data_IF_447699845696
#
_entry.id   IF_447699845696
#
_cell.length_a   1.000
_cell.length_b   1.000
_cell.length_c   1.000
_cell.angle_alpha   90.00
_cell.angle_beta   90.00
_cell.angle_gamma   90.00
#
_symmetry.space_group_name_H-M   'P 1'
#
loop_
_entity.id
_entity.type
_entity.pdbx_description
1 polymer ?
#
# COMPACT_ATOMS: atom_id res chain seq x y z
N UNK A 1 29.85 48.68 -65.43
CA UNK A 1 30.98 49.08 -65.39
C UNK A 1 31.36 48.67 -64.16
N UNK A 2 32.54 47.87 -64.26
CA UNK A 2 33.49 47.08 -62.65
C UNK A 2 32.80 46.64 -62.17
N UNK A 3 33.32 45.17 -62.47
CA UNK A 3 34.24 43.83 -61.75
C UNK A 3 33.88 43.91 -60.03
N UNK A 4 33.48 42.46 -59.28
CA UNK A 4 34.31 41.53 -58.72
C UNK A 4 34.32 42.18 -57.15
N UNK A 5 33.75 41.36 -56.25
CA UNK A 5 34.48 40.46 -55.41
C UNK A 5 33.37 39.10 -54.57
N UNK A 6 33.65 38.13 -53.96
CA UNK A 6 33.76 37.28 -53.01
C UNK A 6 34.57 36.94 -52.17
N UNK A 7 33.71 37.32 -50.65
CA UNK A 7 34.91 37.33 -49.58
C UNK A 7 34.18 36.40 -48.75
N UNK A 8 34.46 35.04 -48.02
CA UNK A 8 33.52 34.70 -47.41
C UNK A 8 34.13 34.99 -46.09
N UNK A 9 33.11 35.69 -45.38
CA UNK A 9 33.73 35.86 -43.48
C UNK A 9 33.08 34.20 -42.32
N UNK A 10 34.08 33.79 -42.28
CA UNK A 10 33.98 32.90 -41.05
C UNK A 10 33.74 33.76 -39.86
N UNK A 11 32.57 33.44 -39.07
CA UNK A 11 32.65 34.13 -37.94
C UNK A 11 32.89 33.17 -36.67
N UNK A 12 33.34 33.47 -36.17
CA UNK A 12 33.92 33.24 -34.50
C UNK A 12 32.99 32.65 -33.71
N UNK A 13 32.90 31.65 -32.56
CA UNK A 13 31.47 31.83 -31.48
C UNK A 13 31.31 32.93 -30.53
N UNK A 14 30.40 33.38 -30.51
CA UNK A 14 30.19 34.30 -29.35
C UNK A 14 29.91 33.63 -28.20
N UNK A 15 30.87 34.42 -27.32
CA UNK A 15 30.95 34.32 -25.58
C UNK A 15 29.69 34.29 -25.21
N UNK A 16 29.06 32.97 -24.78
CA UNK A 16 27.81 33.09 -23.74
C UNK A 16 28.32 33.82 -22.66
N UNK A 17 27.60 34.85 -22.26
CA UNK A 17 27.56 35.34 -21.06
C UNK A 17 26.67 34.91 -19.81
N UNK A 18 26.98 34.31 -19.25
CA UNK A 18 26.20 33.77 -18.66
C UNK A 18 25.68 35.22 -17.39
N UNK A 19 24.24 35.53 -17.36
CA UNK A 19 23.85 36.67 -16.67
C UNK A 19 22.72 35.78 -15.91
N UNK A 20 22.42 35.46 -14.80
CA UNK A 20 21.28 34.91 -14.12
C UNK A 20 19.87 35.62 -14.27
N UNK A 21 19.24 35.24 -15.30
CA UNK A 21 17.83 35.93 -15.67
C UNK A 21 16.92 35.93 -14.46
N UNK A 22 16.76 36.95 -13.50
CA UNK A 22 15.79 36.81 -12.62
C UNK A 22 14.64 36.35 -13.72
N UNK A 23 13.90 35.29 -14.04
CA UNK A 23 12.48 35.10 -14.55
C UNK A 23 11.74 34.94 -13.29
N UNK A 24 10.45 35.85 -13.25
CA UNK A 24 9.74 36.11 -12.37
C UNK A 24 9.07 34.68 -12.15
N UNK A 25 8.98 33.51 -10.96
CA UNK A 25 8.40 32.65 -11.14
C UNK A 25 7.06 33.58 -10.89
N UNK A 26 6.03 33.07 -11.69
CA UNK A 26 4.39 32.88 -12.27
C UNK A 26 4.29 32.01 -10.98
N UNK A 27 3.68 32.39 -10.16
CA UNK A 27 3.03 31.78 -8.95
C UNK A 27 1.48 31.09 -9.83
N UNK A 28 1.65 30.21 -9.98
CA UNK A 28 0.97 29.80 -10.62
C UNK A 28 -0.60 29.18 -9.57
N UNK A 29 -1.63 30.34 -9.77
CA UNK A 29 -2.54 30.65 -9.09
C UNK A 29 -2.42 29.27 -7.72
N UNK A 30 -2.49 29.45 -6.32
CA UNK A 30 -2.81 28.28 -5.46
C UNK A 30 -4.29 28.32 -5.73
N UNK A 31 -4.51 26.90 -6.34
CA UNK A 31 -5.79 26.24 -6.20
C UNK A 31 -6.52 26.09 -4.58
N UNK A 32 -6.88 27.50 -4.75
CA UNK A 32 -7.84 27.53 -3.51
C UNK A 32 -8.49 26.05 -2.90
N UNK A 33 -7.59 25.86 -1.84
CA UNK A 33 -8.44 24.47 -1.64
C UNK A 33 -9.79 24.87 -0.90
N UNK A 34 -10.79 24.40 -1.56
CA UNK A 34 -12.39 24.78 -1.24
C UNK A 34 -12.31 23.61 -0.21
N UNK A 35 -12.21 23.52 1.00
CA UNK A 35 -13.12 22.34 1.88
C UNK A 35 -14.77 22.56 1.03
N UNK A 36 -14.98 21.18 0.96
CA UNK A 36 -15.79 20.77 0.42
C UNK A 36 -16.91 21.05 1.59
N UNK A 37 -18.21 21.65 0.75
CA UNK A 37 -19.37 21.73 1.44
C UNK A 37 -19.96 20.96 2.14
N UNK A 38 -20.82 21.08 3.37
CA UNK A 38 -21.32 20.56 4.47
C UNK A 38 -21.58 18.78 4.08
N UNK A 39 -22.40 19.18 2.46
CA UNK A 39 -23.13 18.02 2.45
C UNK A 39 -22.30 17.45 1.16
N UNK A 40 -21.39 17.21 0.86
CA UNK A 40 -20.25 17.13 0.04
C UNK A 40 -19.14 16.46 0.87
N UNK A 41 -19.21 16.48 2.06
CA UNK A 41 -18.30 15.81 3.16
C UNK A 41 -19.29 14.68 3.92
N UNK A 42 -20.80 15.07 3.74
CA UNK A 42 -21.51 14.28 4.93
C UNK A 42 -21.64 12.51 3.86
N UNK A 43 -21.57 13.19 2.16
CA UNK A 43 -21.49 11.94 0.78
C UNK A 43 -20.04 11.44 1.40
N UNK A 44 -18.77 11.84 1.14
CA UNK A 44 -17.88 11.44 1.34
C UNK A 44 -17.57 10.50 2.39
N UNK A 45 -18.17 10.54 3.69
CA UNK A 45 -18.38 9.89 5.10
C UNK A 45 -19.10 8.64 4.66
N UNK A 46 -20.12 9.10 3.95
CA UNK A 46 -21.24 8.00 3.74
C UNK A 46 -20.63 6.86 2.83
N UNK A 47 -19.97 7.25 1.91
CA UNK A 47 -19.02 6.48 0.87
C UNK A 47 -17.70 5.67 1.35
N UNK A 48 -17.25 5.93 2.83
CA UNK A 48 -16.20 5.54 2.69
C UNK A 48 -16.42 4.20 4.07
N UNK A 49 -17.75 4.85 4.88
CA UNK A 49 -18.27 3.85 5.85
C UNK A 49 -19.15 3.02 4.67
N UNK A 50 -19.68 2.99 3.81
CA UNK A 50 -20.38 2.42 3.48
C UNK A 50 -19.42 1.25 2.78
N UNK A 51 -18.20 2.05 2.07
CA UNK A 51 -17.25 0.54 1.30
C UNK A 51 -16.30 -0.22 2.74
N UNK A 52 -16.64 0.20 3.71
CA UNK A 52 -15.96 -0.46 5.06
C UNK A 52 -17.12 -1.49 5.42
N UNK A 53 -18.18 -0.87 5.63
CA UNK A 53 -19.16 -2.20 5.57
C UNK A 53 -19.87 -2.59 5.21
N UNK A 54 -19.63 -2.49 3.62
CA UNK A 54 -19.43 -3.24 2.41
C UNK A 54 -18.58 -4.97 2.42
N UNK A 55 -17.48 -4.73 3.01
CA UNK A 55 -16.50 -5.87 3.55
C UNK A 55 -16.67 -6.86 3.98
N UNK A 56 -17.60 -6.47 5.06
CA UNK A 56 -18.44 -7.42 5.93
C UNK A 56 -19.06 -8.76 5.39
N UNK A 57 -20.19 -8.37 4.56
CA UNK A 57 -21.21 -9.53 4.18
C UNK A 57 -20.22 -10.37 2.74
N UNK A 58 -19.27 -9.39 1.99
CA UNK A 58 -18.20 -10.19 0.80
C UNK A 58 -17.27 -10.91 1.54
N UNK A 59 -16.56 -10.57 3.07
CA UNK A 59 -15.93 -11.23 3.81
C UNK A 59 -16.76 -12.92 4.23
N UNK A 60 -17.76 -12.48 4.65
CA UNK A 60 -18.74 -13.70 4.52
C UNK A 60 -19.23 -14.34 3.86
N UNK A 61 -19.53 -14.10 2.54
CA UNK A 61 -19.81 -14.99 0.91
C UNK A 61 -18.86 -15.79 0.96
N UNK A 62 -17.57 -15.11 0.77
CA UNK A 62 -15.85 -15.27 0.18
C UNK A 62 -15.90 -16.70 1.18
N UNK A 63 -16.28 -16.97 2.06
CA UNK A 63 -15.59 -17.46 3.43
C UNK A 63 -16.57 -18.17 3.43
N UNK A 64 -17.96 -18.80 3.23
CA UNK A 64 -18.75 -19.77 2.33
C UNK A 64 -18.54 -20.56 0.70
N UNK A 65 -18.07 -19.79 0.30
CA UNK A 65 -17.79 -19.61 -0.90
C UNK A 65 -16.55 -19.72 -1.59
N UNK A 66 -15.27 -20.42 -0.73
CA UNK A 66 -13.93 -20.12 -1.31
C UNK A 66 -13.60 -19.58 -2.97
N UNK A 67 -14.74 -20.23 -4.20
CA UNK A 67 -14.44 -19.96 -5.20
C UNK A 67 -14.72 -18.51 -5.64
N UNK A 68 -15.54 -18.30 -5.03
CA UNK A 68 -15.92 -16.34 -5.04
C UNK A 68 -14.76 -15.22 -4.51
N UNK A 69 -13.96 -15.99 -3.65
CA UNK A 69 -12.67 -15.74 -2.85
C UNK A 69 -11.38 -15.71 -4.23
N UNK A 70 -11.61 -16.87 -4.99
CA UNK A 70 -10.47 -16.76 -5.84
C UNK A 70 -10.97 -15.96 -6.86
N UNK A 71 -11.87 -15.50 -7.42
CA UNK A 71 -12.82 -14.61 -8.65
C UNK A 71 -12.54 -13.21 -7.84
N UNK A 72 -12.87 -13.28 -6.69
CA UNK A 72 -12.31 -11.74 -6.23
C UNK A 72 -11.29 -11.07 -6.24
N UNK A 73 -10.24 -12.53 -5.76
CA UNK A 73 -8.85 -12.04 -6.05
C UNK A 73 -8.16 -11.53 -7.47
N UNK A 74 -8.47 -12.39 -8.70
CA UNK A 74 -8.08 -12.47 -9.99
C UNK A 74 -8.77 -11.07 -10.36
N UNK A 75 -10.27 -10.55 -10.13
CA UNK A 75 -10.96 -9.56 -10.91
C UNK A 75 -9.86 -8.53 -10.10
N UNK A 76 -9.40 -8.65 -8.73
CA UNK A 76 -8.56 -7.23 -8.54
C UNK A 76 -7.08 -7.17 -9.26
N UNK A 77 -6.84 -8.31 -9.26
CA UNK A 77 -5.82 -8.12 -10.86
C UNK A 77 -6.15 -7.59 -12.48
N UNK A 78 -6.92 -7.99 -11.99
CA UNK A 78 -7.35 -7.46 -13.63
C UNK A 78 -7.52 -5.72 -13.73
N UNK A 79 -8.68 -5.98 -12.57
CA UNK A 79 -8.64 -4.19 -12.32
C UNK A 79 -6.91 -3.22 -12.01
N UNK A 80 -6.43 -3.94 -11.58
CA UNK A 80 -4.96 -3.54 -11.35
C UNK A 80 -4.39 -3.06 -12.65
N UNK A 81 -4.01 -4.28 -13.67
CA UNK A 81 -3.98 -4.12 -15.08
C UNK A 81 -4.43 -2.96 -15.66
N UNK A 82 -5.84 -2.67 -15.40
CA UNK A 82 -6.61 -2.11 -16.03
C UNK A 82 -6.44 -0.49 -15.63
N UNK A 83 -5.73 -0.46 -14.69
CA UNK A 83 -5.41 1.02 -14.04
C UNK A 83 -4.39 1.17 -14.74
N UNK A 84 -2.94 0.27 -15.33
CA UNK A 84 -2.39 0.98 -15.86
C UNK A 84 -2.31 0.74 -17.61
N UNK A 85 -3.37 0.94 -17.98
CA UNK A 85 -3.61 1.46 -19.22
C UNK A 85 -3.61 2.87 -19.48
N UNK A 86 -4.54 3.47 -18.14
CA UNK A 86 -4.64 4.82 -17.98
C UNK A 86 -3.61 5.68 -17.62
N UNK A 87 -3.65 6.98 -17.90
CA UNK A 87 -2.50 7.68 -17.89
C UNK A 87 -2.66 8.64 -16.47
N UNK A 88 -1.50 9.26 -15.55
CA UNK A 88 -1.87 10.06 -14.56
C UNK A 88 -2.31 9.30 -13.33
N UNK A 89 -2.60 7.62 -13.27
CA UNK A 89 -3.47 7.02 -12.48
C UNK A 89 -2.52 6.31 -10.96
N UNK A 90 -0.96 6.99 -11.12
CA UNK A 90 -0.39 6.57 -9.75
C UNK A 90 -1.00 6.31 -8.65
N UNK A 91 -1.56 7.37 -8.59
CA UNK A 91 -2.32 7.38 -7.34
C UNK A 91 -3.38 6.40 -6.92
N UNK A 92 -3.78 5.93 -7.99
CA UNK A 92 -5.04 4.99 -8.06
C UNK A 92 -4.38 3.65 -7.89
N UNK A 93 -3.40 3.36 -8.41
CA UNK A 93 -2.62 2.16 -8.50
C UNK A 93 -2.00 1.92 -7.06
N UNK A 94 -1.30 2.57 -6.25
CA UNK A 94 -0.90 2.51 -4.87
C UNK A 94 -2.50 2.34 -3.96
N UNK A 95 -3.42 3.20 -3.99
CA UNK A 95 -4.41 2.50 -3.39
C UNK A 95 -4.82 1.17 -3.43
N UNK A 96 -4.81 0.47 -5.43
CA UNK A 96 -5.08 -0.76 -5.43
C UNK A 96 -3.46 -1.48 -4.53
N UNK A 97 -2.34 -1.37 -4.63
CA UNK A 97 -1.41 -1.88 -4.04
C UNK A 97 -1.82 -2.33 -2.64
N UNK A 98 -2.50 -1.33 -1.50
CA UNK A 98 -2.75 -0.82 -0.17
C UNK A 98 -3.97 -2.17 0.02
N UNK A 99 -4.99 -1.91 -1.04
CA UNK A 99 -5.80 -3.07 -0.98
C UNK A 99 -5.63 -4.09 -1.05
N UNK A 100 -4.82 -4.61 -1.82
CA UNK A 100 -4.03 -5.82 -2.39
C UNK A 100 -3.12 -6.67 -0.66
N UNK A 101 -2.56 -5.81 -0.61
CA UNK A 101 -2.20 -6.32 0.94
C UNK A 101 -2.84 -6.35 1.68
N UNK A 102 -3.71 -5.67 2.30
CA UNK A 102 -5.48 -6.10 2.77
C UNK A 102 -5.91 -7.17 2.93
N UNK A 103 -5.92 -7.20 1.19
CA UNK A 103 -6.51 -8.93 1.22
C UNK A 103 -5.84 -10.04 0.71
N UNK A 104 -4.70 -10.20 1.23
CA UNK A 104 -4.21 -11.02 1.17
C UNK A 104 -4.51 -12.06 1.82
N UNK A 105 -4.41 -11.73 3.32
CA UNK A 105 -4.81 -12.65 4.52
C UNK A 105 -6.18 -12.76 4.54
N UNK A 106 -6.57 -12.15 3.84
CA UNK A 106 -8.12 -12.67 3.61
C UNK A 106 -8.91 -13.74 2.48
N UNK A 107 -8.08 -13.72 1.95
CA UNK A 107 -7.63 -14.50 0.47
C UNK A 107 -7.64 -16.07 1.10
N UNK A 108 -6.79 -15.87 1.72
CA UNK A 108 -6.18 -17.30 2.82
C UNK A 108 -6.88 -18.00 3.90
N UNK A 109 -7.40 -17.14 4.36
CA UNK A 109 -8.69 -16.76 5.32
C UNK A 109 -10.00 -18.03 4.66
N UNK A 110 -10.31 -17.59 3.93
CA UNK A 110 -11.29 -17.98 2.87
C UNK A 110 -10.96 -19.40 1.73
N UNK A 111 -9.71 -19.60 2.18
CA UNK A 111 -9.13 -20.90 0.91
C UNK A 111 -9.41 -20.82 -0.10
N UNK A 112 -9.25 -19.64 -0.86
CA UNK A 112 -9.17 -18.98 -2.16
C UNK A 112 -8.53 -20.36 -3.11
N UNK A 113 -8.62 -20.65 -4.12
CA UNK A 113 -7.84 -21.19 -4.60
C UNK A 113 -6.94 -20.45 -5.78
N UNK A 114 -6.10 -19.83 -5.07
CA UNK A 114 -5.04 -19.06 -5.93
C UNK A 114 -3.91 -20.09 -5.23
N UNK A 115 -2.67 -19.55 -5.77
CA UNK A 115 -1.03 -19.46 -4.82
C UNK A 115 -0.60 -18.69 -3.77
N UNK A 116 -0.35 -19.73 -2.90
CA UNK A 116 -0.11 -19.03 -1.33
C UNK A 116 0.40 -17.56 -1.45
N UNK A 117 1.60 -17.06 -2.40
CA UNK A 117 2.08 -16.10 -2.55
C UNK A 117 1.71 -15.06 -3.40
N UNK A 118 0.69 -15.37 -3.88
CA UNK A 118 -0.47 -14.61 -5.28
C UNK A 118 -0.40 -13.16 -5.05
N UNK A 119 -1.04 -12.33 -3.91
CA UNK A 119 -0.47 -11.07 -3.71
C UNK A 119 0.89 -10.64 -3.71
N UNK A 120 1.71 -10.92 -3.23
CA UNK A 120 2.98 -10.18 -3.69
C UNK A 120 3.59 -10.65 -5.12
N UNK A 121 2.95 -11.61 -5.90
CA UNK A 121 3.23 -11.77 -7.37
C UNK A 121 2.68 -10.54 -7.76
N UNK A 122 1.58 -11.00 -7.58
CA UNK A 122 0.05 -9.47 -8.33
C UNK A 122 0.97 -8.47 -8.22
N UNK A 123 1.67 -7.90 -7.27
CA UNK A 123 2.11 -6.59 -6.54
C UNK A 123 3.07 -6.33 -7.43
N UNK A 124 4.46 -7.21 -7.26
CA UNK A 124 5.49 -6.27 -8.02
C UNK A 124 4.97 -6.33 -9.55
N UNK A 125 4.30 -7.65 -10.45
CA UNK A 125 4.13 -7.77 -11.31
C UNK A 125 3.27 -6.48 -12.15
N UNK A 126 2.35 -6.28 -11.84
CA UNK A 126 1.33 -4.94 -11.79
C UNK A 126 1.76 -3.78 -12.03
N UNK A 127 2.49 -3.49 -10.51
CA UNK A 127 3.57 -2.31 -10.17
C UNK A 127 4.76 -2.42 -11.58
N UNK A 128 5.13 -3.47 -11.99
CA UNK A 128 6.55 -3.44 -13.00
C UNK A 128 5.73 -3.04 -14.25
N UNK A 129 4.52 -3.55 -14.66
CA UNK A 129 3.63 -2.88 -15.94
C UNK A 129 3.39 -1.80 -15.59
N UNK A 130 3.71 -0.99 -14.72
CA UNK A 130 3.36 0.30 -14.12
C UNK A 130 4.24 1.16 -15.00
N UNK A 131 5.70 0.77 -14.24
CA UNK A 131 6.92 1.48 -14.48
C UNK A 131 7.31 1.39 -15.96
N UNK A 132 7.46 0.40 -16.79
CA UNK A 132 7.70 0.18 -17.80
C UNK A 132 6.77 0.87 -18.77
N UNK A 133 5.64 1.46 -18.68
CA UNK A 133 4.67 2.35 -19.35
C UNK A 133 4.83 4.17 -18.75
N UNK A 134 5.39 4.00 -17.77
CA UNK A 134 5.21 5.53 -16.87
C UNK A 134 6.70 6.49 -17.06
N UNK A 135 7.51 5.90 -18.41
CA UNK A 135 8.47 6.87 -19.27
C UNK A 135 9.51 6.59 -18.33
N UNK A 136 10.66 7.52 -18.38
CA UNK A 136 11.89 7.19 -17.77
C UNK A 136 12.15 7.12 -15.99
N UNK A 137 13.15 6.67 -15.70
CA UNK A 137 13.19 6.13 -14.42
C UNK A 137 13.49 6.90 -13.68
N UNK A 138 13.46 8.10 -12.77
CA UNK A 138 14.25 9.07 -12.34
C UNK A 138 14.41 8.49 -10.52
N UNK A 139 14.56 7.00 -10.56
CA UNK A 139 14.42 7.01 -9.10
C UNK A 139 15.67 6.75 -8.24
N UNK A 140 16.01 6.51 -7.15
CA UNK A 140 17.14 6.05 -6.33
C UNK A 140 17.05 4.70 -6.72
N UNK A 141 18.92 4.57 -6.97
CA UNK A 141 19.42 2.78 -7.43
C UNK A 141 19.03 2.30 -5.69
N UNK A 142 18.67 2.84 -4.38
CA UNK A 142 18.86 1.69 -3.23
C UNK A 142 18.31 0.97 -3.71
N UNK A 143 16.89 0.93 -3.75
CA UNK A 143 15.85 -0.67 -3.97
C UNK A 143 16.45 -1.63 -4.39
N UNK A 144 17.31 -0.66 -6.18
CA UNK A 144 17.97 -2.05 -6.89
C UNK A 144 19.28 -2.57 -6.60
N UNK A 145 19.93 -2.02 -6.02
CA UNK A 145 21.09 -2.28 -4.82
C UNK A 145 20.64 -3.34 -3.73
N UNK A 146 19.42 -2.76 -2.87
CA UNK A 146 18.97 -3.94 -1.62
C UNK A 146 18.64 -4.77 -2.75
N UNK A 147 18.23 -5.34 -3.44
CA UNK A 147 17.12 -6.61 -4.19
C UNK A 147 18.90 -7.24 -4.78
N UNK A 148 20.06 -6.62 -5.27
CA UNK A 148 21.16 -6.77 -5.82
C UNK A 148 21.89 -7.80 -5.12
N UNK A 149 21.78 -7.04 -3.57
CA UNK A 149 22.99 -7.46 -2.53
C UNK A 149 22.07 -9.17 -1.95
N UNK A 150 20.87 -9.44 -2.31
CA UNK A 150 20.11 -10.77 -2.16
C UNK A 150 20.60 -11.67 -2.97
N UNK A 151 20.80 -11.68 -4.39
CA UNK A 151 21.02 -12.28 -5.77
C UNK A 151 21.95 -13.41 -4.77
N UNK A 152 23.02 -12.89 -4.38
CA UNK A 152 24.48 -13.99 -4.01
C UNK A 152 23.51 -15.02 -3.24
N UNK A 153 22.85 -14.61 -2.21
CA UNK A 153 22.58 -15.57 -1.71
C UNK A 153 21.50 -17.00 -2.07
N UNK A 154 20.64 -16.16 -3.23
CA UNK A 154 19.94 -17.16 -4.05
C UNK A 154 20.80 -18.20 -4.62
N UNK A 155 21.77 -17.62 -5.27
CA UNK A 155 22.86 -18.67 -6.14
C UNK A 155 23.41 -19.95 -5.08
N UNK A 156 24.03 -18.99 -3.75
CA UNK A 156 24.52 -20.70 -3.02
C UNK A 156 23.38 -21.50 -2.53
N UNK A 157 21.90 -20.88 -2.76
CA UNK A 157 20.87 -21.84 -2.39
C UNK A 157 20.74 -22.83 -3.44
N UNK A 158 21.01 -22.24 -4.58
CA UNK A 158 20.81 -23.51 -5.41
C UNK A 158 22.16 -24.37 -5.45
N UNK A 159 22.88 -23.77 -5.41
CA UNK A 159 24.14 -24.74 -5.55
C UNK A 159 24.34 -25.44 -4.33
N UNK A 160 23.52 -25.45 -3.15
CA UNK A 160 23.37 -26.25 -1.79
C UNK A 160 22.63 -27.09 -2.07
N UNK A 161 21.42 -26.53 -2.31
CA UNK A 161 19.89 -27.71 -2.21
C UNK A 161 19.35 -28.09 -3.14
N UNK A 162 18.66 -29.35 -3.36
CA UNK A 162 18.41 -30.10 -4.89
C UNK A 162 17.12 -28.63 -5.07
N UNK A 163 17.21 -28.94 -6.62
CA UNK A 163 16.55 -27.88 -7.31
C UNK A 163 15.13 -27.66 -7.01
N UNK A 164 14.25 -28.44 -6.43
CA UNK A 164 12.81 -28.42 -5.94
C UNK A 164 12.79 -27.67 -4.41
N UNK A 165 13.99 -27.89 -3.74
CA UNK A 165 13.74 -27.33 -2.25
C UNK A 165 14.44 -25.59 -2.56
N UNK A 166 15.72 -25.91 -3.75
CA UNK A 166 16.02 -24.49 -3.86
C UNK A 166 14.68 -23.49 -4.39
N UNK A 167 14.06 -23.89 -5.00
CA UNK A 167 13.14 -23.13 -5.78
C UNK A 167 12.12 -22.61 -4.88
N UNK A 168 11.30 -23.58 -4.02
CA UNK A 168 10.71 -23.61 -3.51
C UNK A 168 11.07 -22.03 -2.11
N UNK A 169 12.65 -22.33 -1.60
CA UNK A 169 13.05 -21.50 -0.51
C UNK A 169 13.49 -20.11 -1.25
N UNK A 170 13.93 -20.08 -2.20
CA UNK A 170 14.28 -19.04 -2.69
C UNK A 170 13.20 -17.97 -3.41
N UNK A 171 11.75 -18.41 -3.52
CA UNK A 171 10.99 -17.87 -4.03
C UNK A 171 9.84 -17.46 -2.75
N UNK A 172 10.00 -18.33 -1.37
CA UNK A 172 9.34 -18.02 -0.47
C UNK A 172 9.83 -16.76 0.38
N UNK A 173 11.62 -16.19 0.20
CA UNK A 173 12.29 -15.89 0.98
C UNK A 173 12.48 -14.41 0.32
N UNK A 174 12.34 -14.80 -1.66
CA UNK A 174 13.02 -13.21 -2.07
C UNK A 174 11.94 -12.38 -2.41
N UNK A 175 10.56 -13.16 -2.62
CA UNK A 175 9.29 -12.53 -3.51
C UNK A 175 8.78 -11.38 -2.33
N UNK A 176 8.88 -11.20 -0.97
CA UNK A 176 8.48 -9.84 -0.12
C UNK A 176 9.91 -9.21 -0.70
N UNK A 177 11.09 -9.06 -0.54
CA UNK A 177 12.00 -7.85 -1.03
C UNK A 177 11.67 -7.81 -2.31
N UNK A 178 11.68 -8.51 -3.56
CA UNK A 178 11.41 -8.02 -4.99
C UNK A 178 9.94 -7.16 -4.65
N UNK A 179 8.58 -7.81 -4.22
CA UNK A 179 7.66 -6.58 -3.99
C UNK A 179 8.06 -5.63 -3.23
N UNK A 180 8.76 -5.80 -2.76
CA UNK A 180 9.07 -4.29 -2.12
C UNK A 180 9.95 -3.26 -2.63
N UNK A 181 11.40 -3.75 -3.81
CA UNK A 181 11.87 -3.04 -4.17
C UNK A 181 11.31 -2.38 -5.73
N UNK A 182 10.20 -3.54 -6.06
CA UNK A 182 9.61 -2.70 -7.27
C UNK A 182 8.60 -1.58 -6.77
N UNK A 183 7.95 -1.69 -6.18
CA UNK A 183 7.26 -0.82 -5.28
C UNK A 183 7.65 0.55 -4.96
N UNK A 184 8.67 0.34 -3.76
CA UNK A 184 10.16 1.53 -4.08
C UNK A 184 10.51 1.88 -5.54
N UNK A 185 10.68 1.63 -6.04
CA UNK A 185 10.85 2.19 -7.28
C UNK A 185 9.81 2.98 -7.81
N UNK A 186 8.81 2.59 -7.97
CA UNK A 186 7.54 2.62 -8.79
C UNK A 186 6.67 3.83 -7.70
N UNK A 187 6.74 4.40 -6.81
CA UNK A 187 6.56 4.72 -5.84
C UNK A 187 7.17 6.08 -5.45
N UNK A 188 8.37 5.91 -5.68
CA UNK A 188 9.01 7.00 -4.55
C UNK A 188 9.58 8.16 -5.04
N UNK A 189 9.16 8.70 -6.48
CA UNK A 189 8.83 9.66 -7.00
C UNK A 189 7.20 10.70 -6.59
N UNK A 190 6.10 9.43 -6.23
CA UNK A 190 5.05 9.64 -5.65
C UNK A 190 4.67 10.62 -4.63
N UNK A 191 4.37 12.14 -4.82
CA UNK A 191 4.02 12.74 -3.82
C UNK A 191 2.53 12.54 -3.25
N UNK A 192 2.56 12.72 -1.85
CA UNK A 192 0.85 12.45 -1.71
C UNK A 192 0.25 13.45 -1.00
N UNK A 193 -0.59 13.57 -0.65
CA UNK A 193 -1.43 15.12 0.21
C UNK A 193 -2.38 14.20 1.25
N UNK A 194 -2.71 14.81 2.18
CA UNK A 194 -3.73 14.16 2.95
C UNK A 194 -4.35 13.27 2.64
N UNK A 195 -5.56 13.83 1.89
CA UNK A 195 -6.82 13.73 1.36
C UNK A 195 -6.57 12.18 0.37
N UNK A 196 -5.46 11.78 -0.04
CA UNK A 196 -4.91 10.89 -0.68
C UNK A 196 -4.03 9.59 0.04
N UNK A 197 -3.59 10.18 1.26
CA UNK A 197 -3.28 9.05 2.50
C UNK A 197 -4.43 8.30 3.00
N UNK A 198 -5.61 9.46 3.25
CA UNK A 198 -6.62 9.07 3.68
C UNK A 198 -7.69 7.71 2.96
N UNK A 199 -7.62 8.07 1.73
CA UNK A 199 -8.12 7.25 0.40
C UNK A 199 -7.06 5.53 0.02
N UNK A 200 -5.59 5.59 0.60
CA UNK A 200 -5.26 4.93 0.80
C UNK A 200 -5.03 4.18 1.90
N UNK A 201 -5.24 4.41 3.04
CA UNK A 201 -5.97 3.92 4.27
C UNK A 201 -7.17 3.07 4.38
N UNK A 202 -8.10 4.02 3.44
CA UNK A 202 -9.33 3.35 3.44
C UNK A 202 -9.17 1.88 2.30
N UNK A 203 -8.64 2.04 1.38
CA UNK A 203 -8.45 0.96 0.56
C UNK A 203 -7.96 -0.33 1.33
N UNK A 204 -7.15 0.14 2.41
CA UNK A 204 -6.23 -1.21 3.18
C UNK A 204 -7.41 -1.54 4.26
N UNK A 205 -8.27 -0.72 4.92
CA UNK A 205 -8.77 -0.99 5.74
C UNK A 205 -10.05 -1.90 5.13
N UNK A 206 -10.97 -1.96 3.90
CA UNK A 206 -11.78 -2.75 3.62
C UNK A 206 -11.38 -3.99 3.79
N UNK A 207 -10.63 -4.72 3.02
CA UNK A 207 -10.25 -6.06 3.12
C UNK A 207 -10.06 -6.41 4.85
N UNK A 208 -9.32 -5.60 5.71
CA UNK A 208 -9.00 -6.01 7.17
C UNK A 208 -9.75 -5.85 7.86
N UNK A 209 -11.26 -5.11 7.81
CA UNK A 209 -12.32 -5.43 8.57
C UNK A 209 -13.26 -6.49 8.40
N UNK A 210 -12.62 -6.89 6.83
CA UNK A 210 -13.26 -8.25 6.51
C UNK A 210 -12.84 -9.56 7.49
N UNK A 211 -11.56 -9.28 7.45
CA UNK A 211 -10.85 -10.13 8.34
C UNK A 211 -11.28 -10.36 10.04
N UNK A 212 -11.39 -8.99 10.54
CA UNK A 212 -11.65 -8.50 11.82
C UNK A 212 -13.10 -9.26 12.07
N UNK A 213 -13.99 -9.32 11.00
CA UNK A 213 -15.57 -9.84 11.54
C UNK A 213 -15.15 -11.11 11.16
N UNK A 214 -14.80 -12.07 10.08
CA UNK A 214 -14.78 -13.24 10.18
C UNK A 214 -13.84 -13.73 11.32
N UNK A 215 -13.17 -12.94 12.34
CA UNK A 215 -12.53 -13.51 13.35
C UNK A 215 -13.09 -13.36 14.70
N UNK A 216 -14.17 -12.51 14.66
CA UNK A 216 -15.03 -12.13 15.69
C UNK A 216 -16.08 -13.15 15.41
N UNK A 217 -16.49 -13.31 14.19
CA UNK A 217 -17.61 -14.37 14.20
C UNK A 217 -17.77 -15.49 14.97
N UNK A 218 -16.26 -16.22 14.16
CA UNK A 218 -15.76 -17.28 14.96
C UNK A 218 -15.55 -17.31 16.34
N UNK A 219 -15.32 -16.25 16.92
CA UNK A 219 -15.41 -16.37 18.45
C UNK A 219 -16.40 -16.43 19.09
N UNK A 220 -17.53 -15.61 18.35
CA UNK A 220 -18.78 -15.50 18.74
C UNK A 220 -19.38 -17.12 18.19
N UNK A 221 -19.44 -17.86 17.71
CA UNK A 221 -20.00 -19.19 17.14
C UNK A 221 -19.17 -20.48 17.96
N UNK A 222 -18.14 -20.27 18.50
CA UNK A 222 -17.83 -21.49 18.67
C UNK A 222 -17.11 -20.72 20.16
N UNK A 223 -16.98 -22.13 21.29
CA UNK A 223 -16.53 -21.86 22.09
C UNK A 223 -14.82 -22.07 22.31
N UNK A 224 -14.30 -21.52 23.21
CA UNK A 224 -12.63 -20.96 22.79
C UNK A 224 -11.96 -21.09 23.96
N UNK A 225 -11.51 -21.37 24.01
CA UNK A 225 -10.57 -22.14 25.97
C UNK A 225 -9.24 -21.49 25.18
N UNK A 226 -8.71 -20.21 26.23
CA UNK A 226 -7.93 -19.17 26.37
C UNK A 226 -6.65 -19.88 27.24
N UNK A 227 -5.66 -19.81 26.90
CA UNK A 227 -4.58 -20.61 27.23
C UNK A 227 -3.50 -19.46 26.77
N UNK A 228 -1.93 -19.97 26.86
CA UNK A 228 -1.02 -19.49 27.27
C UNK A 228 -0.27 -19.32 25.29
N UNK A 229 -1.36 -19.78 24.42
CA UNK A 229 -1.05 -19.92 23.39
C UNK A 229 -1.46 -19.18 22.61
N UNK A 230 -1.34 -18.98 20.92
CA UNK A 230 -1.85 -18.32 20.23
C UNK A 230 -3.50 -19.04 19.66
N UNK A 231 -4.40 -18.30 19.62
CA UNK A 231 -5.67 -18.97 19.21
C UNK A 231 -6.31 -18.88 18.27
N UNK A 232 -6.37 -19.55 17.49
CA UNK A 232 -6.52 -20.23 16.03
C UNK A 232 -8.39 -19.33 15.92
N UNK A 233 -8.79 -19.92 16.72
CA UNK A 233 -10.57 -19.83 16.85
C UNK A 233 -10.86 -18.47 17.08
N UNK A 234 -9.57 -17.41 17.55
CA UNK A 234 -9.98 -16.00 17.89
C UNK A 234 -9.46 -15.27 16.97
N UNK A 235 -8.66 -16.33 16.05
CA UNK A 235 -8.30 -15.36 14.65
C UNK A 235 -8.83 -15.83 13.23
N UNK A 236 -9.80 -16.43 13.10
CA UNK A 236 -11.27 -16.35 12.13
C UNK A 236 -10.73 -18.38 11.66
N UNK A 237 -10.02 -18.71 12.43
CA UNK A 237 -9.83 -20.32 11.89
C UNK A 237 -8.37 -20.21 10.96
N UNK A 238 -7.35 -19.42 10.87
CA UNK A 238 -6.24 -19.04 10.28
C UNK A 238 -5.23 -18.51 11.30
N UNK A 239 -3.84 -18.38 10.26
CA UNK A 239 -3.11 -18.15 11.37
C UNK A 239 -2.64 -16.88 12.45
N UNK A 240 -2.67 -17.01 13.94
CA UNK A 240 -2.79 -16.24 14.32
C UNK A 240 -2.05 -14.88 14.41
N UNK A 241 -0.58 -15.22 13.50
CA UNK A 241 0.33 -14.42 13.27
C UNK A 241 0.21 -13.49 12.40
N UNK A 242 -0.08 -13.78 10.99
CA UNK A 242 -0.62 -13.39 10.09
C UNK A 242 -2.11 -12.21 10.29
N UNK A 243 -3.08 -12.84 10.93
CA UNK A 243 -3.73 -12.09 11.46
C UNK A 243 -4.25 -11.24 12.44
N UNK A 244 -3.21 -11.33 13.34
CA UNK A 244 -2.44 -10.36 14.45
C UNK A 244 -1.86 -8.99 13.76
N UNK A 245 -0.71 -9.37 12.59
CA UNK A 245 0.02 -8.45 12.35
C UNK A 245 -0.85 -7.70 11.38
N UNK A 246 -1.67 -8.33 10.75
CA UNK A 246 -2.98 -6.87 9.71
C UNK A 246 -3.67 -6.26 10.12
N UNK A 247 -4.45 -6.92 11.67
CA UNK A 247 -5.41 -6.19 12.16
C UNK A 247 -4.60 -5.08 13.14
N UNK A 248 -3.49 -4.96 13.35
CA UNK A 248 -2.24 -4.38 13.72
C UNK A 248 -1.87 -2.96 13.16
N UNK A 249 -1.78 -3.07 11.68
CA UNK A 249 -1.10 -2.72 10.47
C UNK A 249 -2.98 -1.84 10.23
N UNK A 250 -4.05 -2.49 10.50
CA UNK A 250 -5.09 -1.82 10.22
C UNK A 250 -5.59 -0.52 11.09
N UNK A 251 -5.17 -1.40 12.64
CA UNK A 251 -5.30 0.03 13.54
C UNK A 251 -4.23 0.98 13.54
N UNK A 252 -3.08 0.93 13.02
CA UNK A 252 -1.87 2.09 12.29
C UNK A 252 -2.59 2.62 11.25
N UNK A 253 -3.32 2.57 10.60
CA UNK A 253 -3.48 2.84 9.46
C UNK A 253 -5.18 3.76 10.09
N UNK A 254 -5.51 3.34 10.78
CA UNK A 254 -7.29 3.79 11.12
C UNK A 254 -6.85 5.31 12.05
N UNK A 255 -5.38 5.02 13.18
CA UNK A 255 -5.18 5.84 14.23
C UNK A 255 -4.88 7.59 13.21
N UNK A 256 -3.89 6.97 11.89
CA UNK A 256 -3.61 8.00 11.13
C UNK A 256 -4.80 8.76 10.05
N UNK A 257 -5.79 7.97 10.03
CA UNK A 257 -7.10 8.27 9.24
C UNK A 257 -7.55 9.56 10.17
N UNK A 258 -7.80 8.71 11.76
CA UNK A 258 -8.55 9.84 12.99
C UNK A 258 -7.62 11.00 12.99
N UNK A 259 -6.24 11.15 12.88
CA UNK A 259 -5.32 12.49 12.96
C UNK A 259 -5.35 12.98 12.17
N UNK A 260 -5.80 12.43 10.79
CA UNK A 260 -5.49 13.43 9.27
C UNK A 260 -6.73 14.09 9.17
N UNK A 261 -7.74 13.75 9.57
CA UNK A 261 -8.85 13.66 9.46
C UNK A 261 -9.48 14.89 10.32
N UNK A 262 -10.00 16.17 9.58
CA UNK A 262 -10.20 17.46 9.78
C UNK A 262 -11.69 17.99 9.67
N UNK A 263 -12.39 17.73 9.10
CA UNK A 263 -13.44 18.13 8.33
C UNK A 263 -14.73 17.66 9.32
N UNK A 264 -14.74 16.29 9.39
CA UNK A 264 -15.61 15.41 10.45
C UNK A 264 -15.15 14.85 11.58
N UNK A 265 -15.53 15.69 12.62
CA UNK A 265 -15.30 14.69 14.18
C UNK A 265 -15.76 13.66 14.56
N UNK A 266 -16.88 13.56 13.68
CA UNK A 266 -17.64 12.04 13.76
C UNK A 266 -17.16 10.77 13.17
N UNK A 267 -16.45 11.28 11.72
CA UNK A 267 -15.71 10.37 11.20
C UNK A 267 -14.78 10.21 11.90
N UNK A 268 -13.76 10.83 12.40
CA UNK A 268 -12.10 10.73 13.11
C UNK A 268 -12.56 10.01 13.71
N UNK A 269 -13.62 9.99 15.40
CA UNK A 269 -13.71 9.30 16.42
C UNK A 269 -14.09 7.91 15.58
N UNK A 270 -15.26 7.46 14.93
CA UNK A 270 -15.37 5.96 14.21
C UNK A 270 -14.09 5.40 13.84
N UNK A 271 -13.05 6.25 13.03
CA UNK A 271 -11.71 5.67 12.71
C UNK A 271 -10.88 5.23 14.28
N UNK A 272 -11.31 5.92 15.15
CA UNK A 272 -10.86 5.43 16.63
C UNK A 272 -11.11 4.58 17.37
N UNK A 273 -12.35 4.49 16.99
CA UNK A 273 -12.99 3.21 17.57
C UNK A 273 -12.57 2.08 16.54
N UNK A 274 -12.73 1.88 15.50
CA UNK A 274 -12.43 0.96 14.45
C UNK A 274 -10.65 0.43 14.98
N UNK A 275 -10.07 1.71 15.33
CA UNK A 275 -8.94 1.53 15.55
C UNK A 275 -8.37 0.47 16.77
N UNK A 276 -9.30 1.19 17.82
CA UNK A 276 -9.47 0.10 18.81
C UNK A 276 -9.93 -1.06 18.77
N UNK A 277 -11.13 -1.26 18.22
CA UNK A 277 -11.55 -2.61 18.18
C UNK A 277 -10.73 -3.51 17.12
N UNK A 278 -9.82 -3.24 16.74
CA UNK A 278 -8.83 -3.90 15.77
C UNK A 278 -7.76 -4.64 16.60
N UNK A 279 -7.00 -3.54 17.19
CA UNK A 279 -6.22 -3.86 18.81
C UNK A 279 -6.66 -4.68 19.48
N UNK A 280 -8.36 -4.63 19.81
CA UNK A 280 -8.71 -5.82 20.58
C UNK A 280 -8.95 -7.09 19.92
N UNK A 281 -9.00 -7.46 19.00
CA UNK A 281 -9.19 -8.51 18.53
C UNK A 281 -8.18 -9.22 17.75
N UNK A 282 -6.23 -7.97 17.46
CA UNK A 282 -5.57 -8.46 17.62
C UNK A 282 -4.82 -9.40 18.49
N UNK A 283 -5.20 -8.47 19.84
CA UNK A 283 -4.52 -9.51 21.29
C UNK A 283 -5.67 -10.41 21.66
N UNK A 284 -6.93 -10.20 21.35
CA UNK A 284 -7.38 -12.21 21.31
C UNK A 284 -7.03 -12.95 20.52
N UNK A 285 -6.39 -12.69 19.46
CA UNK A 285 -5.71 -13.83 18.93
C UNK A 285 -4.32 -14.64 19.76
N UNK A 286 -3.99 -13.88 20.72
CA UNK A 286 -2.77 -14.14 21.56
C UNK A 286 -1.50 -14.35 20.66
N UNK A 287 -1.50 -13.67 19.23
CA UNK A 287 -0.46 -13.78 18.71
C UNK A 287 0.10 -11.74 19.19
N UNK A 288 1.43 -11.91 19.28
CA UNK A 288 1.69 -10.58 20.23
C UNK A 288 2.61 -9.77 18.95
N UNK A 289 2.91 -10.55 18.04
CA UNK A 289 3.37 -9.77 17.00
C UNK A 289 3.15 -8.51 16.27
N UNK A 290 1.27 -8.99 16.21
CA UNK A 290 0.79 -7.74 15.79
C UNK A 290 0.92 -6.46 16.64
N UNK A 291 0.76 -6.37 17.92
CA UNK A 291 0.66 -5.12 18.83
C UNK A 291 1.88 -4.62 18.84
N UNK A 292 3.07 -5.77 18.60
CA UNK A 292 4.51 -5.25 18.91
C UNK A 292 4.77 -4.13 17.69
N UNK A 293 4.60 -4.68 16.38
CA UNK A 293 4.71 -3.78 15.37
C UNK A 293 3.72 -2.84 14.68
N UNK A 294 2.58 -2.75 15.30
CA UNK A 294 1.46 -1.65 15.63
C UNK A 294 1.83 -0.38 16.48
N UNK A 295 2.64 -1.09 17.70
CA UNK A 295 3.34 -0.22 18.56
C UNK A 295 4.82 0.46 18.17
N UNK A 296 5.60 -0.31 16.91
CA UNK A 296 7.04 0.26 16.86
C UNK A 296 6.77 1.45 15.78
N UNK A 297 5.79 0.69 15.00
CA UNK A 297 5.44 1.36 13.83
C UNK A 297 4.55 3.20 14.32
N UNK A 298 3.71 2.74 14.96
CA UNK A 298 3.35 4.41 15.63
C UNK A 298 4.06 5.25 16.34
N UNK A 299 5.14 4.64 17.25
CA UNK A 299 6.07 5.04 17.97
C UNK A 299 7.94 6.11 17.08
N UNK A 300 7.50 5.30 15.96
CA UNK A 300 8.31 5.49 15.22
C UNK A 300 7.17 6.91 13.63
N UNK A 301 6.38 6.69 13.65
CA UNK A 301 5.47 7.62 13.08
C UNK A 301 5.42 8.93 13.63
N UNK A 302 4.86 8.53 15.24
CA UNK A 302 4.26 9.91 15.82
C UNK A 302 5.66 10.77 15.93
N UNK A 303 6.83 10.20 16.47
CA UNK A 303 8.53 10.98 16.53
C UNK A 303 8.32 11.53 15.25
N UNK A 304 8.46 11.24 13.91
CA UNK A 304 8.22 11.74 12.80
C UNK A 304 7.61 13.16 12.57
N UNK A 305 5.73 12.72 13.34
CA UNK A 305 5.07 13.83 12.74
C UNK A 305 5.33 14.90 13.91
N UNK A 306 5.90 14.99 15.21
CA UNK A 306 6.32 15.80 16.42
C UNK A 306 7.78 16.24 15.49
N UNK A 307 8.36 16.12 14.81
CA UNK A 307 9.98 16.74 14.38
C UNK A 307 9.73 17.55 13.09
N UNK A 308 8.34 17.05 12.48
CA UNK A 308 8.11 17.99 11.32
C UNK A 308 7.14 19.34 11.92
N UNK A 309 6.27 18.95 13.08
CA UNK A 309 5.72 19.95 13.54
C UNK A 309 6.53 21.16 13.96
N UNK A 310 7.78 20.83 14.04
CA UNK A 310 8.85 22.15 14.96
C UNK A 310 9.68 22.58 13.96
N UNK A 311 9.47 21.99 12.64
CA UNK A 311 10.27 22.41 11.60
C UNK A 311 9.24 23.54 10.59
N UNK A 312 8.27 23.26 10.89
CA UNK A 312 7.15 24.48 9.87
C UNK A 312 6.78 25.49 10.80
#
# INVERSE_FOLDING_TARGET
MRLNRITLAMSAPSAVRWAPGHQPVLRRGGAQFQIPGPHEQGRMAMWTLGFLLLHLPLAFLMKQFPLLAGVHALATVVWGLWICVGSNRSQQLLRWVAYMVGAEVLWRMCRAPVPWEFAKHAIWFVSLVSLLRSGPISTSLLPVLYLGLLIPAAFITFAILPFNEARQDVSFYLSAPMCLAVCAVRFSSLQLNTAEMQRVAVALLGPIIGIAFLALFRLATTDVDFGSGSNVAASGGFGPNQVSSMLGLGALFAIFFCLAERRSNLLACSFAVLALWLLAQAALTFSRSGLYLFGAAFGAGAAYLVQRKGSA
#
